data_IF_409499055761
#
_entry.id   IF_409499055761
#
_cell.length_a   1.000
_cell.length_b   1.000
_cell.length_c   1.000
_cell.angle_alpha   90.00
_cell.angle_beta   90.00
_cell.angle_gamma   90.00
#
_symmetry.space_group_name_H-M   'P 1'
#
loop_
_entity.id
_entity.type
_entity.pdbx_description
1 polymer ?
#
# COMPACT_ATOMS: atom_id res chain seq x y z
N UNK A 1 1.27 -0.14 19.06
CA UNK A 1 0.93 -1.45 18.26
C UNK A 1 0.27 -1.17 18.11
N UNK A 2 0.63 -0.76 18.62
CA UNK A 2 0.22 -1.26 17.42
C UNK A 2 -0.51 -1.85 16.97
N UNK A 3 -1.04 -2.62 15.59
CA UNK A 3 -1.72 -3.93 15.37
C UNK A 3 -1.91 -5.06 16.31
N UNK A 4 -3.05 -4.96 16.86
CA UNK A 4 -3.21 -6.44 17.12
C UNK A 4 -3.09 -6.96 16.16
N UNK A 5 -2.32 -8.46 15.95
CA UNK A 5 -1.52 -8.94 15.07
C UNK A 5 -2.84 -10.47 14.40
N UNK A 6 -3.85 -10.11 15.10
CA UNK A 6 -4.70 -11.03 14.89
C UNK A 6 -6.25 -10.53 14.13
N UNK A 7 -6.66 -9.31 14.69
CA UNK A 7 -7.76 -8.72 14.43
C UNK A 7 -8.59 -8.36 13.24
N UNK A 8 -7.17 -8.22 12.11
CA UNK A 8 -7.92 -8.03 10.66
C UNK A 8 -7.21 -8.56 9.55
N UNK A 9 -6.93 -10.08 9.89
CA UNK A 9 -6.29 -10.27 8.98
C UNK A 9 -7.13 -11.43 8.26
N UNK A 10 -7.68 -11.64 7.42
CA UNK A 10 -8.64 -12.54 6.49
C UNK A 10 -8.67 -12.79 5.34
N UNK A 11 -9.36 -13.28 4.55
CA UNK A 11 -9.64 -13.63 3.14
C UNK A 11 -11.02 -12.57 2.70
N UNK A 12 -10.71 -11.57 1.87
CA UNK A 12 -12.07 -11.12 1.13
C UNK A 12 -12.71 -11.97 0.53
N UNK A 13 -14.02 -11.94 0.26
CA UNK A 13 -14.82 -12.17 -0.44
C UNK A 13 -15.11 -11.38 -1.57
N UNK A 14 -15.15 -10.84 -3.08
CA UNK A 14 -15.82 -10.03 -3.30
C UNK A 14 -17.21 -10.40 -3.79
N UNK A 15 -17.80 -9.25 -3.94
CA UNK A 15 -19.67 -9.01 -4.05
C UNK A 15 -19.47 -8.98 -5.83
N UNK A 16 -18.15 -8.64 -6.28
CA UNK A 16 -18.53 -8.61 -7.92
C UNK A 16 -17.12 -9.29 -8.01
N UNK A 17 -16.76 -10.36 -8.23
CA UNK A 17 -15.52 -10.88 -8.54
C UNK A 17 -14.75 -10.87 -9.91
N UNK A 18 -15.70 -10.89 -10.93
CA UNK A 18 -15.43 -10.38 -12.18
C UNK A 18 -14.73 -8.68 -12.31
N UNK A 19 -14.26 -8.29 -11.44
CA UNK A 19 -13.51 -6.91 -11.39
C UNK A 19 -12.17 -7.31 -10.84
N UNK A 20 -11.91 -7.79 -10.11
CA UNK A 20 -10.82 -8.73 -9.42
C UNK A 20 -9.96 -8.85 -10.71
N UNK A 21 -8.57 -8.54 -10.45
CA UNK A 21 -7.36 -8.86 -10.89
C UNK A 21 -6.73 -9.98 -10.78
N UNK A 22 -6.86 -11.14 -10.70
CA UNK A 22 -5.52 -12.34 -10.13
C UNK A 22 -6.84 -13.24 -9.52
N UNK A 23 -6.21 -14.04 -8.71
CA UNK A 23 -6.52 -15.00 -7.72
C UNK A 23 -7.58 -14.70 -6.52
N UNK A 24 -8.97 -14.89 -7.23
CA UNK A 24 -10.50 -14.49 -6.36
C UNK A 24 -10.44 -15.33 -5.07
N UNK A 25 -9.63 -16.54 -5.04
CA UNK A 25 -9.58 -17.28 -4.05
C UNK A 25 -8.59 -17.04 -2.92
N UNK A 26 -7.76 -16.03 -3.30
CA UNK A 26 -6.84 -15.76 -2.55
C UNK A 26 -6.53 -14.25 -2.40
N UNK A 27 -7.52 -13.50 -2.05
CA UNK A 27 -7.38 -11.98 -1.65
C UNK A 27 -7.32 -11.74 -0.48
N UNK A 28 -6.22 -11.21 0.34
CA UNK A 28 -5.69 -11.48 1.70
C UNK A 28 -5.80 -9.91 2.05
N UNK A 29 -6.23 -9.40 2.69
CA UNK A 29 -6.50 -8.31 4.25
C UNK A 29 -5.51 -8.23 5.02
N UNK A 30 -4.40 -7.67 5.54
CA UNK A 30 -3.62 -7.15 6.69
C UNK A 30 -4.20 -6.50 7.75
N UNK A 31 -4.73 -5.32 7.35
CA UNK A 31 -5.39 -5.04 8.33
C UNK A 31 -6.64 -4.25 7.92
N UNK A 32 -7.28 -3.42 8.86
CA UNK A 32 -8.76 -2.75 8.67
C UNK A 32 -9.06 -1.76 7.44
N UNK A 33 -7.47 -1.02 7.51
CA UNK A 33 -7.35 -0.25 6.20
C UNK A 33 -7.78 -1.23 5.09
N UNK A 34 -7.02 -2.10 4.75
CA UNK A 34 -6.77 -2.52 3.69
C UNK A 34 -8.34 -3.35 3.40
N UNK A 35 -8.75 -3.65 4.26
CA UNK A 35 -10.26 -4.54 4.21
C UNK A 35 -11.58 -3.14 3.85
N UNK A 36 -11.18 -2.29 4.56
CA UNK A 36 -12.06 -0.91 4.22
C UNK A 36 -11.60 -0.54 3.08
N UNK A 37 -10.31 -0.09 2.09
CA UNK A 37 -10.43 -0.42 -0.01
C UNK A 37 -10.71 -0.91 -0.48
N UNK A 38 -10.22 -2.21 -0.04
CA UNK A 38 -11.23 -3.67 -1.03
C UNK A 38 -12.82 -3.43 -1.17
N UNK A 39 -13.46 -3.03 0.04
CA UNK A 39 -14.69 -3.24 0.08
C UNK A 39 -14.96 -1.78 -0.90
N UNK A 40 -14.11 -0.73 -0.64
CA UNK A 40 -14.69 0.62 -1.24
C UNK A 40 -14.26 -0.24 -3.55
N UNK A 41 -13.05 -0.58 -3.46
CA UNK A 41 -13.25 -1.14 -4.69
C UNK A 41 -13.93 -2.07 -5.14
N UNK A 42 -14.25 -2.94 -4.56
CA UNK A 42 -15.43 -3.89 -4.72
C UNK A 42 -17.00 -3.95 -5.14
N UNK A 43 -17.04 -2.26 -4.22
CA UNK A 43 -18.44 -1.85 -4.27
C UNK A 43 -18.27 -0.24 -5.52
N UNK A 44 -17.50 -0.02 -5.46
CA UNK A 44 -17.27 1.51 -6.51
C UNK A 44 -17.39 1.22 -7.79
N UNK A 45 -18.85 1.70 -8.75
CA UNK A 45 -19.16 1.59 -9.96
C UNK A 45 -17.87 1.98 -11.35
N UNK A 46 -16.98 2.76 -10.26
CA UNK A 46 -16.18 3.47 -10.90
C UNK A 46 -14.94 2.99 -10.82
N UNK A 47 -14.92 2.02 -10.02
CA UNK A 47 -13.26 1.07 -10.60
C UNK A 47 -14.14 -0.26 -11.22
N UNK A 48 -13.43 -0.70 -12.33
CA UNK A 48 -13.68 -0.98 -13.79
C UNK A 48 -13.17 -2.23 -13.19
N UNK A 49 -11.87 -2.12 -12.87
CA UNK A 49 -10.99 -3.32 -12.21
C UNK A 49 -9.95 -3.49 -11.18
N UNK A 50 -9.49 -4.03 -10.44
CA UNK A 50 -8.77 -3.87 -8.90
C UNK A 50 -7.96 -5.04 -8.98
N UNK A 51 -6.73 -5.03 -8.38
CA UNK A 51 -6.12 -6.10 -7.85
C UNK A 51 -5.19 -5.71 -6.25
N UNK A 52 -4.91 -6.98 -5.57
CA UNK A 52 -4.28 -6.63 -4.24
C UNK A 52 -2.99 -7.40 -4.53
N UNK A 53 -2.03 -6.47 -4.61
CA UNK A 53 -0.60 -7.72 -4.75
C UNK A 53 0.02 -8.56 -5.39
N UNK A 54 -0.74 -7.64 -6.83
CA UNK A 54 -0.55 -8.58 -8.11
C UNK A 54 0.71 -8.28 -9.05
N UNK A 55 1.03 -7.02 -8.65
CA UNK A 55 2.06 -6.14 -9.34
C UNK A 55 3.23 -6.30 -8.61
N UNK A 56 4.66 -6.62 -9.16
CA UNK A 56 6.03 -6.26 -8.32
C UNK A 56 6.62 -5.03 -9.34
N UNK A 57 7.57 -4.40 -8.33
CA UNK A 57 8.24 -3.23 -9.19
C UNK A 57 9.81 -3.32 -8.87
N UNK A 58 10.45 -3.30 -9.68
CA UNK A 58 11.85 -3.47 -8.51
C UNK A 58 12.73 -2.26 -8.41
N UNK A 59 13.12 -2.23 -7.15
CA UNK A 59 13.83 -1.21 -6.45
C UNK A 59 15.49 -1.67 -5.80
N UNK A 60 15.79 -0.47 -5.64
CA UNK A 60 17.07 -0.67 -5.06
C UNK A 60 17.01 -0.21 -3.40
N UNK A 61 16.99 -0.90 -2.51
CA UNK A 61 17.20 -1.07 -0.99
C UNK A 61 18.54 -0.18 -0.79
N UNK A 62 18.48 0.88 -0.25
CA UNK A 62 19.42 2.04 0.76
C UNK A 62 19.89 1.28 1.76
N UNK A 63 19.03 0.20 2.45
CA UNK A 63 19.71 -0.52 3.33
C UNK A 63 20.72 -1.67 2.88
N UNK A 64 20.58 -2.46 2.09
CA UNK A 64 21.65 -3.55 1.60
C UNK A 64 22.03 -2.86 0.38
N UNK A 65 21.88 -2.00 -0.56
CA UNK A 65 22.45 -1.41 -1.90
C UNK A 65 22.09 -3.05 -2.93
N UNK A 66 21.09 -3.53 -2.73
CA UNK A 66 20.19 -4.64 -4.06
C UNK A 66 19.11 -4.13 -3.80
N UNK A 67 18.55 -4.76 -5.13
CA UNK A 67 17.27 -4.86 -5.79
C UNK A 67 16.61 -5.77 -5.44
N UNK A 68 15.21 -5.19 -4.89
CA UNK A 68 14.21 -6.38 -4.22
C UNK A 68 13.10 -5.85 -5.01
N UNK A 69 11.83 -6.29 -4.84
CA UNK A 69 10.74 -6.61 -5.61
C UNK A 69 10.10 -5.67 -4.35
N UNK A 70 9.15 -4.86 -5.03
CA UNK A 70 8.17 -3.77 -4.18
C UNK A 70 6.80 -4.67 -4.73
N UNK A 71 6.42 -4.82 -3.85
CA UNK A 71 4.34 -5.03 -3.99
C UNK A 71 3.64 -4.10 -3.38
N UNK A 72 3.17 -2.98 -4.60
CA UNK A 72 2.16 -1.91 -4.18
C UNK A 72 1.04 -2.95 -3.64
N UNK A 73 0.36 -2.19 -2.41
CA UNK A 73 -0.99 -2.37 -1.90
C UNK A 73 -2.00 -3.16 -2.82
N UNK A 74 -2.50 -2.06 -3.87
CA UNK A 74 -3.31 -2.26 -4.79
C UNK A 74 -2.99 -1.42 -6.01
N UNK A 75 -3.72 -2.51 -7.15
CA UNK A 75 -4.13 -1.43 -8.39
C UNK A 75 -5.07 -1.42 -8.33
N UNK A 76 -5.44 -0.48 -9.21
CA UNK A 76 -6.85 -0.30 -9.63
C UNK A 76 -7.39 0.67 -10.67
N UNK A 77 -7.91 0.60 -11.70
CA UNK A 77 -8.58 1.36 -13.10
C UNK A 77 -9.62 1.51 -12.76
N UNK A 78 -9.83 3.54 -12.36
CA UNK A 78 -10.87 4.26 -11.67
C UNK A 78 -10.74 4.96 -13.07
N UNK A 79 -12.15 5.32 -13.37
CA UNK A 79 -12.95 6.15 -14.74
C UNK A 79 -11.74 6.31 -15.76
N UNK A 80 -11.57 5.08 -16.56
CA UNK A 80 -10.31 4.92 -17.34
C UNK A 80 -8.83 4.80 -17.28
N UNK A 81 -8.16 5.59 -15.94
CA UNK A 81 -7.36 5.39 -15.33
C UNK A 81 -6.41 4.50 -14.61
N UNK A 82 -5.07 4.30 -14.88
CA UNK A 82 -4.97 3.32 -13.56
C UNK A 82 -3.71 3.72 -13.18
N UNK A 83 -3.71 3.14 -11.49
CA UNK A 83 -3.04 3.67 -10.33
C UNK A 83 -2.59 2.37 -9.57
N UNK A 84 -1.41 3.10 -9.20
CA UNK A 84 -0.83 1.72 -8.20
C UNK A 84 -1.20 2.57 -6.69
N UNK A 85 -1.72 1.81 -6.15
CA UNK A 85 -1.96 2.56 -4.40
C UNK A 85 -0.97 1.76 -2.89
N UNK A 86 -0.86 2.46 -2.26
CA UNK A 86 -0.44 2.06 -0.88
C UNK A 86 -0.95 2.53 -0.42
N UNK A 87 -1.56 1.63 0.54
CA UNK A 87 -2.09 2.08 2.28
C UNK A 87 -0.93 2.27 3.24
N UNK A 88 -1.13 3.73 3.68
CA UNK A 88 -0.33 3.59 4.94
C UNK A 88 -0.86 4.45 5.72
N UNK A 89 -0.28 4.26 7.22
CA UNK A 89 -0.40 5.67 8.27
C UNK A 89 -0.06 6.62 7.82
N UNK A 90 -0.80 8.25 8.07
CA UNK A 90 0.26 9.32 7.82
C UNK A 90 1.33 9.49 8.04
N UNK A 91 1.48 9.30 10.02
CA UNK A 91 2.84 9.33 10.77
C UNK A 91 3.83 8.69 9.94
N UNK A 92 3.65 7.35 9.28
CA UNK A 92 5.23 6.83 8.54
C UNK A 92 5.25 7.34 6.92
N UNK A 93 4.16 8.23 6.36
CA UNK A 93 4.52 9.13 5.11
C UNK A 93 5.49 10.26 5.55
N UNK A 94 6.26 10.08 6.67
CA UNK A 94 7.08 11.69 6.97
C UNK A 94 7.98 11.20 7.76
N UNK A 95 9.32 12.22 7.73
CA UNK A 95 10.46 11.45 8.00
C UNK A 95 10.50 11.28 9.68
N UNK A 96 10.73 10.21 10.52
CA UNK A 96 10.80 9.85 11.90
C UNK A 96 11.43 11.10 12.61
N UNK A 97 11.09 11.23 13.69
CA UNK A 97 11.43 12.74 14.80
C UNK A 97 12.79 11.89 15.43
N UNK A 98 13.72 12.98 15.39
CA UNK A 98 14.79 13.03 16.13
C UNK A 98 14.67 12.64 17.52
N UNK A 99 14.78 11.27 18.55
CA UNK A 99 15.06 11.43 20.10
C UNK A 99 15.64 11.78 20.46
N UNK A 100 15.79 12.62 22.07
CA UNK A 100 16.75 12.87 22.47
C UNK A 100 18.16 12.25 22.67
N UNK A 101 17.57 10.67 22.42
CA UNK A 101 18.85 9.95 22.55
C UNK A 101 18.42 8.94 21.37
N UNK A 102 19.31 8.10 20.55
CA UNK A 102 19.38 7.34 19.52
C UNK A 102 19.35 6.55 20.11
N UNK A 103 18.11 5.24 19.71
CA UNK A 103 18.21 4.10 20.05
C UNK A 103 17.74 3.42 18.88
N UNK A 104 18.04 1.82 19.33
CA UNK A 104 18.11 0.75 17.96
C UNK A 104 16.61 1.53 17.55
N UNK A 105 15.35 1.40 17.86
CA UNK A 105 14.19 1.71 17.10
C UNK A 105 14.23 3.19 16.45
N UNK A 106 14.88 3.93 16.72
CA UNK A 106 14.67 5.33 15.92
C UNK A 106 15.66 5.00 14.35
N UNK A 107 17.16 3.99 14.74
CA UNK A 107 17.81 4.05 13.60
C UNK A 107 16.61 2.47 12.48
N UNK A 108 16.05 1.58 13.03
CA UNK A 108 15.26 0.80 12.03
C UNK A 108 14.47 2.16 11.60
N UNK A 109 13.31 2.95 12.30
CA UNK A 109 12.24 3.88 11.74
C UNK A 109 13.26 4.36 10.39
N UNK A 110 14.63 4.91 10.97
CA UNK A 110 15.30 5.68 9.78
C UNK A 110 14.99 4.73 8.63
N UNK A 111 15.76 3.97 8.97
CA UNK A 111 16.03 2.37 7.59
C UNK A 111 14.63 2.10 6.82
N UNK A 112 13.67 2.17 8.00
CA UNK A 112 12.30 2.11 6.99
C UNK A 112 11.69 2.92 6.16
N UNK A 113 11.88 3.97 6.96
CA UNK A 113 11.66 5.32 5.91
C UNK A 113 12.33 5.31 4.65
N UNK A 114 13.26 5.26 5.28
CA UNK A 114 14.43 5.18 3.49
C UNK A 114 13.91 4.29 2.32
N UNK A 115 14.14 2.75 2.95
CA UNK A 115 13.32 2.06 2.19
C UNK A 115 12.10 2.47 1.65
N UNK A 116 11.09 2.56 2.03
CA UNK A 116 9.95 3.26 2.20
C UNK A 116 9.94 4.31 0.68
N UNK A 117 10.72 5.31 0.72
CA UNK A 117 10.61 6.54 -0.14
C UNK A 117 11.47 5.70 -1.53
N UNK A 118 12.38 4.89 -1.47
CA UNK A 118 13.27 4.13 -2.93
C UNK A 118 11.85 3.61 -3.35
N UNK A 119 11.02 2.79 -2.65
CA UNK A 119 9.84 1.64 -2.95
C UNK A 119 9.02 2.68 -3.86
N UNK A 120 8.53 4.09 -3.59
CA UNK A 120 7.65 4.71 -3.91
C UNK A 120 8.21 5.87 -4.78
N UNK A 121 9.20 5.69 -4.94
CA UNK A 121 9.67 6.22 -5.88
C UNK A 121 9.82 5.89 -6.99
N UNK A 122 10.52 4.24 -7.10
CA UNK A 122 10.50 2.99 -8.03
C UNK A 122 9.00 3.22 -8.62
N UNK A 123 8.12 3.25 -8.00
CA UNK A 123 6.83 3.11 -8.47
C UNK A 123 6.25 4.38 -9.06
N UNK A 124 6.06 5.44 -8.39
CA UNK A 124 6.42 6.72 -9.55
C UNK A 124 6.95 6.30 -10.70
N UNK A 125 8.09 6.54 -10.91
CA UNK A 125 8.77 6.03 -12.15
C UNK A 125 7.95 5.24 -13.31
N UNK A 126 7.71 3.46 -12.67
CA UNK A 126 6.92 3.10 -13.26
C UNK A 126 5.59 3.61 -13.44
N UNK A 127 4.71 4.43 -12.94
CA UNK A 127 3.30 4.78 -13.19
C UNK A 127 4.04 5.77 -14.50
N UNK A 128 4.60 6.59 -14.31
CA UNK A 128 4.79 7.89 -15.13
C UNK A 128 5.39 7.21 -16.52
N UNK A 129 6.26 5.75 -16.37
CA UNK A 129 6.42 5.17 -17.55
C UNK A 129 5.14 4.98 -18.28
N UNK A 130 4.48 4.77 -17.58
CA UNK A 130 3.26 3.24 -18.15
C UNK A 130 1.48 4.23 -18.34
N UNK A 131 2.12 5.53 -17.95
CA UNK A 131 0.73 6.88 -18.02
C UNK A 131 -0.23 6.70 -17.24
N UNK A 132 0.37 5.49 -15.79
CA UNK A 132 -0.45 5.64 -14.45
C UNK A 132 -0.05 6.28 -13.43
N UNK A 133 -0.73 6.64 -11.78
CA UNK A 133 -0.79 7.22 -11.22
C UNK A 133 0.02 6.85 -10.03
N UNK A 134 1.08 6.58 -9.26
CA UNK A 134 1.13 6.44 -7.84
C UNK A 134 0.44 6.82 -6.87
N UNK A 135 -0.48 6.85 -5.97
CA UNK A 135 -0.71 6.80 -4.81
C UNK A 135 -0.67 6.76 -3.36
N UNK A 136 -0.51 7.56 -2.18
CA UNK A 136 -0.58 6.82 -1.01
C UNK A 136 -1.71 7.56 -0.28
N UNK A 137 -2.08 6.27 0.00
CA UNK A 137 -3.85 6.68 0.87
C UNK A 137 -3.85 6.29 2.24
N UNK A 138 -4.07 7.69 2.99
CA UNK A 138 -3.87 7.17 4.69
C UNK A 138 -5.20 7.13 5.21
N UNK A 139 -5.26 6.75 6.15
CA UNK A 139 -6.46 7.17 7.31
C UNK A 139 -7.35 8.28 6.92
N UNK A 140 -6.95 9.08 6.47
CA UNK A 140 -7.68 10.67 5.73
C UNK A 140 -8.69 10.31 4.60
N UNK A 141 -8.02 9.64 3.79
CA UNK A 141 -8.59 9.46 2.43
C UNK A 141 -9.64 7.98 3.01
N UNK A 142 -9.38 7.33 3.91
CA UNK A 142 -10.15 6.46 4.26
C UNK A 142 -11.49 6.59 5.39
N UNK A 143 -11.36 8.06 6.13
CA UNK A 143 -12.51 8.34 6.98
C UNK A 143 -11.84 7.50 8.04
N UNK A 144 -10.87 7.13 8.63
CA UNK A 144 -10.66 6.48 9.74
C UNK A 144 -10.03 7.48 11.15
N UNK A 145 -11.01 7.49 11.70
CA UNK A 145 -10.40 8.53 13.34
C UNK A 145 -9.37 7.84 14.07
N UNK A 146 -8.16 8.41 14.12
CA UNK A 146 -7.10 7.69 15.22
C UNK A 146 -7.99 8.79 16.74
N UNK A 147 -7.77 7.95 17.85
CA UNK A 147 -8.06 8.68 18.95
C UNK A 147 -6.91 8.19 19.87
#
# INVERSE_FOLDING_TARGET
MPYSKNVYKGRFKPTNPKKYCGDVSNIIYRSSYELKFMKWCDQNENIVEWGSEELSIPYRSPVDNRVHRYFPDFYIMLNGKKYLIEIKPSRFTQEPKIPKRKTKRFIEEVKQYGTNLAKWQSATEFCLDNGWEFKIITEKELGISYK
#
